data_IF_088629603224
#
_entry.id   IF_088629603224
#
_cell.length_a   1.000
_cell.length_b   1.000
_cell.length_c   1.000
_cell.angle_alpha   90.00
_cell.angle_beta   90.00
_cell.angle_gamma   90.00
#
_symmetry.space_group_name_H-M   'P 1'
#
loop_
_entity.id
_entity.type
_entity.pdbx_description
1 polymer ?
#
# COMPACT_ATOMS: atom_id res chain seq x y z
N UNK A 1 38.92 -16.24 7.33
CA UNK A 1 38.08 -17.33 8.56
C UNK A 1 37.47 -16.21 9.27
N UNK A 2 37.39 -15.51 9.39
CA UNK A 2 36.48 -14.42 10.00
C UNK A 2 35.12 -13.87 9.50
N UNK A 3 35.51 -13.77 7.93
CA UNK A 3 34.15 -13.81 7.23
C UNK A 3 33.29 -14.22 7.60
N UNK A 4 33.05 -15.43 8.07
CA UNK A 4 32.01 -16.45 7.84
C UNK A 4 30.88 -15.89 9.22
N UNK A 5 31.39 -15.09 10.21
CA UNK A 5 29.83 -14.60 11.04
C UNK A 5 29.68 -13.48 9.81
N UNK A 6 29.76 -12.81 9.15
CA UNK A 6 28.77 -11.92 8.18
C UNK A 6 27.91 -12.68 7.80
N UNK A 7 28.10 -13.69 7.40
CA UNK A 7 27.16 -14.67 6.81
C UNK A 7 25.81 -14.46 8.04
N UNK A 8 26.04 -14.91 9.40
CA UNK A 8 25.11 -14.92 10.03
C UNK A 8 24.06 -13.66 10.22
N UNK A 9 24.45 -12.47 9.78
CA UNK A 9 23.87 -11.38 9.96
C UNK A 9 22.74 -11.17 9.28
N UNK A 10 23.37 -11.48 7.91
CA UNK A 10 22.49 -11.72 6.85
C UNK A 10 21.39 -12.46 6.67
N UNK A 11 21.63 -13.37 7.42
CA UNK A 11 20.51 -14.72 7.94
C UNK A 11 19.32 -13.87 8.96
N UNK A 12 19.42 -13.39 9.97
CA UNK A 12 18.90 -12.76 10.72
C UNK A 12 18.26 -11.39 10.01
N UNK A 13 18.30 -10.54 9.16
CA UNK A 13 17.52 -9.87 8.08
C UNK A 13 16.76 -10.19 7.72
N UNK A 14 16.94 -11.60 6.91
CA UNK A 14 16.09 -12.15 5.62
C UNK A 14 14.78 -12.43 6.98
N UNK A 15 14.68 -13.07 8.06
CA UNK A 15 13.82 -12.98 8.64
C UNK A 15 12.97 -11.63 9.47
N UNK A 16 13.59 -10.75 10.09
CA UNK A 16 12.78 -9.58 9.53
C UNK A 16 12.26 -9.34 8.70
N UNK A 17 12.47 -9.29 7.68
CA UNK A 17 11.39 -9.26 6.37
C UNK A 17 10.47 -10.07 6.31
N UNK A 18 9.95 -11.10 7.17
CA UNK A 18 9.07 -11.23 6.72
C UNK A 18 7.69 -10.84 7.44
N UNK A 19 7.97 -9.76 8.29
CA UNK A 19 6.97 -8.86 8.55
C UNK A 19 6.84 -7.93 7.65
N UNK A 20 5.74 -7.72 6.67
CA UNK A 20 5.59 -6.25 6.62
C UNK A 20 4.31 -6.04 6.55
N UNK A 21 4.36 -4.70 6.73
CA UNK A 21 3.39 -3.27 7.01
C UNK A 21 2.98 -2.43 5.76
N UNK A 22 1.84 -2.14 5.57
CA UNK A 22 1.44 -1.19 4.47
C UNK A 22 2.41 -0.10 4.75
N UNK A 23 2.96 0.54 3.64
CA UNK A 23 3.89 1.76 3.98
C UNK A 23 3.41 2.96 3.10
N UNK A 24 2.74 3.99 3.64
CA UNK A 24 2.11 5.21 2.75
C UNK A 24 2.91 5.46 2.28
N UNK A 25 4.27 5.93 2.51
CA UNK A 25 5.13 6.55 1.85
C UNK A 25 5.34 5.81 0.57
N UNK A 26 4.85 4.64 0.08
CA UNK A 26 5.76 4.23 -0.72
C UNK A 26 4.56 4.18 -1.93
N UNK A 27 3.31 5.17 -1.85
CA UNK A 27 2.36 5.97 -2.39
C UNK A 27 2.46 7.18 -2.78
N UNK A 28 3.91 7.71 -2.28
CA UNK A 28 4.28 9.15 -3.03
C UNK A 28 4.04 9.65 -4.23
N UNK A 29 3.34 10.18 -4.71
CA UNK A 29 3.26 10.21 -5.91
C UNK A 29 2.17 9.48 -6.50
N UNK A 30 1.34 8.95 -5.66
CA UNK A 30 0.24 8.34 -6.64
C UNK A 30 -1.08 8.25 -5.50
N UNK A 31 -1.11 9.17 -4.81
CA UNK A 31 -2.09 9.93 -4.08
C UNK A 31 -2.94 11.06 -4.60
N UNK A 32 -3.98 10.92 -4.95
CA UNK A 32 -5.39 11.51 -5.32
C UNK A 32 -6.21 12.40 -4.47
N UNK A 33 -6.16 13.47 -4.37
CA UNK A 33 -7.43 14.08 -3.87
C UNK A 33 -8.97 13.60 -4.20
N UNK A 34 -8.82 13.64 -5.54
CA UNK A 34 -9.77 13.60 -6.55
C UNK A 34 -10.05 12.18 -7.12
N UNK A 35 -11.10 11.97 -7.62
CA UNK A 35 -11.39 10.64 -7.84
C UNK A 35 -11.15 10.67 -9.58
N UNK A 36 -11.17 11.85 -9.84
CA UNK A 36 -11.30 12.51 -11.32
C UNK A 36 -10.31 12.36 -11.57
N UNK A 37 -8.78 12.95 -10.80
CA UNK A 37 -7.50 12.75 -10.62
C UNK A 37 -6.59 11.30 -10.77
N UNK A 38 -7.57 10.65 -9.92
CA UNK A 38 -6.74 9.27 -9.85
C UNK A 38 -7.08 8.11 -11.08
N UNK A 39 -8.22 8.47 -11.62
CA UNK A 39 -8.93 7.86 -12.75
C UNK A 39 -8.16 8.21 -14.06
N UNK A 40 -7.64 9.28 -13.66
CA UNK A 40 -6.96 9.74 -14.94
C UNK A 40 -5.43 9.36 -15.16
N UNK A 41 -4.59 9.22 -13.61
CA UNK A 41 -3.77 8.63 -13.61
C UNK A 41 -3.35 7.23 -13.66
N UNK A 42 -4.37 6.41 -13.10
CA UNK A 42 -4.76 5.05 -12.69
C UNK A 42 -4.79 4.43 -14.09
N UNK A 43 -5.25 4.70 -15.23
CA UNK A 43 -5.43 3.98 -16.55
C UNK A 43 -6.55 3.18 -16.53
N UNK A 44 -5.66 1.76 -16.80
CA UNK A 44 -6.62 0.93 -16.58
C UNK A 44 -6.44 0.13 -14.98
N UNK A 45 -5.77 0.27 -14.33
CA UNK A 45 -6.08 0.08 -12.93
C UNK A 45 -6.95 0.25 -12.38
N UNK A 46 -8.00 -0.19 -11.47
CA UNK A 46 -8.75 0.37 -10.45
C UNK A 46 -8.38 1.04 -9.51
N UNK A 47 -9.62 2.35 -9.38
CA UNK A 47 -8.86 3.57 -8.34
C UNK A 47 -9.80 2.52 -7.20
N UNK A 48 -8.79 2.65 -6.06
CA UNK A 48 -9.13 2.48 -4.54
C UNK A 48 -8.97 3.55 -3.50
N UNK A 49 -9.57 3.44 -2.39
CA UNK A 49 -9.82 4.33 -1.54
C UNK A 49 -8.55 3.75 -0.32
N UNK A 50 -7.63 4.00 0.13
CA UNK A 50 -6.32 3.67 0.59
C UNK A 50 -6.60 4.49 2.17
N UNK A 51 -6.72 3.35 3.03
CA UNK A 51 -6.91 4.06 4.42
C UNK A 51 -5.22 3.99 4.97
N UNK A 52 -4.62 5.39 4.61
CA UNK A 52 -3.35 5.61 5.09
C UNK A 52 -2.82 5.28 6.30
N UNK A 53 -3.66 5.50 7.62
CA UNK A 53 -3.70 4.99 8.34
C UNK A 53 -3.57 3.40 9.01
N UNK A 54 -4.31 2.73 7.88
CA UNK A 54 -4.32 1.48 8.65
C UNK A 54 -3.39 0.30 7.31
N UNK A 55 -4.18 -0.69 7.18
CA UNK A 55 -3.65 -1.45 6.32
C UNK A 55 -4.50 -1.99 5.03
N UNK A 56 -5.82 -1.51 5.13
CA UNK A 56 -6.41 -1.87 3.84
C UNK A 56 -7.24 -0.50 3.31
N UNK A 57 -7.17 -1.25 1.69
CA UNK A 57 -7.91 0.03 0.46
C UNK A 57 -9.51 -0.72 0.88
N UNK A 58 -10.01 0.50 0.07
CA UNK A 58 -11.39 0.25 -0.38
C UNK A 58 -12.04 -0.08 -1.80
N UNK A 59 -12.08 -0.45 -2.52
CA UNK A 59 -13.15 -0.66 -3.90
C UNK A 59 -14.18 -0.33 -3.89
N UNK A 60 -14.79 0.43 -5.48
CA UNK A 60 -15.87 1.32 -5.55
C UNK A 60 -17.04 0.84 -5.03
N UNK A 61 -16.64 -0.54 -5.09
CA UNK A 61 -18.11 -1.13 -4.31
C UNK A 61 -18.53 -0.71 -2.73
N UNK A 62 -17.70 -0.32 -1.78
CA UNK A 62 -17.64 -0.01 -0.98
C UNK A 62 -18.19 0.78 -0.39
N UNK A 63 -18.98 0.70 0.47
CA UNK A 63 -19.51 1.87 1.26
C UNK A 63 -18.44 3.12 1.72
N UNK A 64 -17.49 2.59 2.29
CA UNK A 64 -16.21 3.16 2.78
C UNK A 64 -15.65 3.92 1.82
N UNK A 65 -15.47 3.55 0.62
CA UNK A 65 -14.67 4.69 -0.59
C UNK A 65 -15.17 5.94 -0.74
N UNK A 66 -13.99 6.38 -0.61
CA UNK A 66 -14.29 8.11 -0.38
C UNK A 66 -14.72 8.50 0.68
N UNK A 67 -15.44 8.16 1.73
CA UNK A 67 -15.51 8.27 3.12
C UNK A 67 -15.13 8.22 4.20
N UNK A 68 -14.05 8.04 4.63
CA UNK A 68 -12.94 7.93 5.67
C UNK A 68 -12.24 8.91 5.62
N UNK A 69 -11.89 9.55 7.13
CA UNK A 69 -11.18 10.92 7.23
C UNK A 69 -9.56 10.46 6.67
N UNK A 70 -9.33 9.13 7.24
CA UNK A 70 -7.96 9.39 7.03
C UNK A 70 -7.50 8.63 5.34
N UNK A 71 -7.83 8.61 4.08
CA UNK A 71 -8.04 8.00 2.89
C UNK A 71 -7.71 8.83 1.65
N UNK A 72 -7.34 8.14 0.59
CA UNK A 72 -7.08 9.34 -0.39
C UNK A 72 -7.41 8.16 -1.48
N UNK A 73 -7.39 8.37 -2.47
CA UNK A 73 -7.75 7.94 -4.05
C UNK A 73 -6.09 7.64 -4.68
N UNK A 74 -6.20 6.06 -4.86
CA UNK A 74 -4.81 5.58 -5.42
C UNK A 74 -5.39 4.59 -6.47
N UNK A 75 -4.38 4.05 -6.76
CA UNK A 75 -4.43 3.01 -8.18
C UNK A 75 -4.66 1.89 -7.06
N UNK A 76 -4.97 0.52 -8.30
CA UNK A 76 -5.04 -0.57 -6.85
C UNK A 76 -3.86 -1.20 -7.36
N UNK A 77 -2.79 -0.76 -8.20
CA UNK A 77 -1.26 -1.67 -8.07
C UNK A 77 -0.99 -1.07 -6.96
N UNK A 78 -0.84 0.29 -7.19
CA UNK A 78 0.12 0.98 -6.34
C UNK A 78 -0.26 0.50 -4.37
N UNK A 79 -1.51 0.61 -4.49
CA UNK A 79 -1.95 0.74 -3.05
C UNK A 79 -1.01 -1.52 -2.80
N UNK A 80 -1.38 -2.30 -3.61
CA UNK A 80 -1.11 -3.38 -3.02
C UNK A 80 0.58 -3.57 -2.92
N UNK A 81 1.19 -3.00 -3.96
CA UNK A 81 2.70 -2.79 -4.33
C UNK A 81 3.23 -2.11 -2.09
N UNK A 82 2.05 -1.36 -2.10
CA UNK A 82 2.76 -1.04 -1.03
C UNK A 82 2.38 -1.49 0.31
N UNK A 83 1.92 -2.53 -0.28
CA UNK A 83 1.65 -3.50 1.06
C UNK A 83 -0.03 -3.54 2.09
N UNK A 84 -0.46 -2.74 1.22
CA UNK A 84 -2.50 -2.61 1.36
C UNK A 84 -2.84 -3.68 0.94
N UNK A 85 -4.14 -3.85 1.76
CA UNK A 85 -5.12 -5.46 1.52
C UNK A 85 -6.43 -4.67 1.22
N UNK A 86 -6.76 -5.25 0.64
CA UNK A 86 -8.37 -5.39 0.06
C UNK A 86 -8.85 -5.73 1.04
N UNK A 87 -9.81 -4.43 1.51
CA UNK A 87 -11.20 -5.08 2.90
C UNK A 87 -12.07 -5.43 2.45
N UNK A 88 -12.51 -6.51 3.52
CA UNK A 88 -13.79 -7.49 2.96
C UNK A 88 -14.92 -6.47 2.62
N UNK A 89 -15.11 -5.31 3.32
CA UNK A 89 -15.81 -4.20 3.50
C UNK A 89 -15.76 -2.94 2.52
#
# INVERSE_FOLDING_TARGET
>A
MLIFIVSLLAGSSALAATYHKADPAKLRGKEFKTLAAAKAACGTSPVVWVNIKGVVFHTQKSRWFGHSRSGIYSCRNAAKAAGFWQSKY
#
